data_IF_598382959884
#
_entry.id   IF_598382959884
#
_cell.length_a   1.000
_cell.length_b   1.000
_cell.length_c   1.000
_cell.angle_alpha   90.00
_cell.angle_beta   90.00
_cell.angle_gamma   90.00
#
_symmetry.space_group_name_H-M   'P 1'
#
loop_
_entity.id
_entity.type
_entity.pdbx_description
1 polymer ?
#
# COMPACT_ATOMS: atom_id res chain seq x y z
N UNK A 1 2.51 -16.33 -13.84
CA UNK A 1 2.65 -14.50 -13.82
C UNK A 1 3.96 -14.45 -14.37
N UNK A 2 4.20 -13.66 -15.32
CA UNK A 2 5.40 -13.95 -16.19
C UNK A 2 6.31 -12.49 -15.64
N UNK A 3 7.51 -12.56 -15.10
CA UNK A 3 8.20 -11.57 -14.54
C UNK A 3 8.73 -11.96 -15.89
N UNK A 4 8.92 -10.33 -16.34
CA UNK A 4 9.73 -9.66 -17.45
C UNK A 4 11.06 -10.25 -17.11
N UNK A 5 12.03 -10.85 -17.64
CA UNK A 5 13.83 -10.81 -17.39
C UNK A 5 14.15 -9.31 -17.83
N UNK A 6 15.68 -9.04 -17.38
CA UNK A 6 16.07 -8.02 -17.74
C UNK A 6 16.63 -7.95 -19.29
N UNK A 7 16.82 -9.28 -19.52
CA UNK A 7 16.65 -9.15 -21.09
C UNK A 7 15.59 -8.93 -22.29
N UNK A 8 14.51 -9.31 -21.43
CA UNK A 8 13.46 -8.60 -21.92
C UNK A 8 13.35 -6.92 -22.20
N UNK A 9 13.62 -6.71 -21.15
CA UNK A 9 13.54 -5.50 -20.86
C UNK A 9 14.56 -4.89 -22.25
N UNK A 10 15.81 -5.31 -22.18
CA UNK A 10 16.89 -4.78 -22.94
C UNK A 10 16.55 -5.29 -24.29
N UNK A 11 15.56 -5.64 -24.84
CA UNK A 11 15.05 -5.95 -26.08
C UNK A 11 14.08 -5.21 -26.54
N UNK A 12 13.50 -4.12 -25.90
CA UNK A 12 12.22 -3.29 -26.13
C UNK A 12 12.70 -2.30 -26.27
N UNK A 13 14.00 -1.81 -26.58
CA UNK A 13 14.91 -0.68 -26.55
C UNK A 13 15.08 -0.32 -27.80
N UNK A 14 14.13 -0.78 -28.96
CA UNK A 14 14.00 -0.42 -30.13
C UNK A 14 13.62 1.07 -30.92
N UNK A 15 14.37 1.45 -31.22
CA UNK A 15 13.98 2.56 -32.23
C UNK A 15 13.76 4.06 -31.35
N UNK A 16 14.61 4.54 -31.23
CA UNK A 16 15.02 6.08 -31.65
C UNK A 16 13.73 6.99 -30.32
N UNK A 17 13.49 6.56 -29.60
CA UNK A 17 12.75 7.72 -27.80
C UNK A 17 13.21 6.93 -26.29
N UNK A 18 14.20 6.53 -25.89
CA UNK A 18 14.23 5.98 -24.75
C UNK A 18 13.59 6.08 -23.62
N UNK A 19 12.01 6.14 -24.09
CA UNK A 19 10.96 6.16 -22.91
C UNK A 19 10.60 4.49 -22.46
N UNK A 20 12.00 4.27 -20.97
CA UNK A 20 11.18 3.56 -20.56
C UNK A 20 10.01 3.56 -20.08
N UNK A 21 9.08 2.97 -20.20
CA UNK A 21 7.46 2.93 -19.33
C UNK A 21 7.72 2.51 -17.95
N UNK A 22 7.05 4.03 -17.28
CA UNK A 22 7.17 4.06 -15.86
C UNK A 22 6.89 2.56 -14.84
N UNK A 23 6.76 2.28 -14.15
CA UNK A 23 6.39 0.67 -13.67
C UNK A 23 5.52 1.29 -12.47
N UNK A 24 4.97 2.76 -12.42
CA UNK A 24 4.19 3.43 -11.65
C UNK A 24 2.38 3.09 -11.55
N UNK A 25 1.92 2.35 -10.84
CA UNK A 25 0.41 2.12 -11.26
C UNK A 25 -0.71 3.51 -10.78
N UNK A 26 -0.70 4.31 -11.68
CA UNK A 26 -2.08 5.18 -11.73
C UNK A 26 -3.21 5.58 -11.18
N UNK A 27 -3.85 3.64 -11.47
CA UNK A 27 -5.30 3.69 -10.72
C UNK A 27 -5.10 3.17 -9.11
N UNK A 28 -3.98 3.04 -8.87
CA UNK A 28 -3.69 2.69 -7.42
C UNK A 28 -3.42 4.11 -6.75
N UNK A 29 -2.97 5.27 -6.90
CA UNK A 29 -2.77 6.45 -6.23
C UNK A 29 -4.12 6.62 -6.46
N UNK A 30 -5.47 7.03 -7.56
CA UNK A 30 -6.65 7.21 -7.58
C UNK A 30 -7.40 6.37 -6.44
N UNK A 31 -7.44 5.50 -6.84
CA UNK A 31 -7.79 4.23 -5.55
C UNK A 31 -7.88 4.81 -4.45
N UNK A 32 -6.07 5.07 -3.62
CA UNK A 32 -5.64 5.40 -2.19
C UNK A 32 -6.49 6.64 -1.91
N UNK A 33 -6.42 7.62 -2.94
CA UNK A 33 -7.01 8.57 -2.69
C UNK A 33 -8.57 8.92 -2.72
N UNK A 34 -9.21 8.43 -3.41
CA UNK A 34 -10.42 8.17 -3.22
C UNK A 34 -11.00 7.27 -1.53
N UNK A 35 -10.56 6.02 -1.49
CA UNK A 35 -10.61 5.73 -0.35
C UNK A 35 -10.81 6.73 0.89
N UNK A 36 -9.91 7.47 1.07
CA UNK A 36 -9.22 8.56 2.30
C UNK A 36 -9.66 10.16 1.88
N UNK A 37 -11.19 9.83 0.78
CA UNK A 37 -12.34 11.09 0.49
C UNK A 37 -10.60 12.18 0.12
N UNK A 38 -9.85 12.53 -0.07
CA UNK A 38 -9.23 13.35 -0.55
C UNK A 38 -9.48 13.99 -2.24
N UNK A 39 -9.72 15.43 -2.40
CA UNK A 39 -9.56 15.87 -3.25
C UNK A 39 -8.24 15.13 -4.26
N UNK A 40 -7.74 15.93 -5.64
CA UNK A 40 -6.53 15.77 -6.01
C UNK A 40 -5.75 16.97 -5.22
N UNK A 41 -5.78 18.53 -4.91
CA UNK A 41 -5.27 19.10 -4.40
C UNK A 41 -4.95 19.27 -3.23
N UNK A 42 -5.87 18.47 -2.22
CA UNK A 42 -5.36 17.93 -0.59
C UNK A 42 -4.76 16.97 -1.12
N UNK A 43 -4.11 15.87 -1.78
CA UNK A 43 -3.40 14.88 -2.02
C UNK A 43 -1.88 15.67 -2.60
N UNK A 44 -2.00 16.88 -3.32
CA UNK A 44 -0.97 17.86 -3.55
C UNK A 44 -0.23 17.87 -2.73
N UNK A 45 -1.26 18.73 -1.51
CA UNK A 45 -0.50 19.56 -0.33
C UNK A 45 0.02 18.57 0.88
N UNK A 46 0.00 16.81 0.29
CA UNK A 46 0.44 16.06 1.63
C UNK A 46 2.02 15.45 0.74
N UNK A 47 1.88 15.77 -0.06
CA UNK A 47 2.69 15.17 -0.86
C UNK A 47 3.32 16.68 -1.71
N UNK A 48 3.57 17.39 -1.58
CA UNK A 48 4.66 18.91 -1.80
C UNK A 48 4.45 19.31 -3.42
N UNK A 49 3.39 19.00 -3.59
CA UNK A 49 3.06 18.80 -5.39
C UNK A 49 1.68 19.81 -5.42
N UNK A 50 1.37 20.19 -6.89
CA UNK A 50 0.08 20.81 -7.52
C UNK A 50 -0.68 19.69 -7.83
N UNK A 51 -2.69 19.99 -7.58
CA UNK A 51 -3.07 19.09 -8.34
C UNK A 51 -3.29 18.95 -9.71
N UNK A 52 -2.66 19.98 -10.46
CA UNK A 52 -2.35 19.51 -12.22
C UNK A 52 -1.27 18.09 -12.13
N UNK A 53 -0.42 18.17 -11.50
CA UNK A 53 0.46 17.11 -11.40
C UNK A 53 0.18 15.45 -10.50
N UNK A 54 -0.58 15.67 -9.43
CA UNK A 54 -1.56 14.85 -9.17
C UNK A 54 -2.36 13.92 -9.89
N UNK A 55 -3.21 14.73 -11.31
CA UNK A 55 -4.01 14.41 -12.17
C UNK A 55 -3.00 14.08 -13.36
N UNK A 56 -2.07 14.84 -13.13
CA UNK A 56 -1.28 13.71 -14.14
C UNK A 56 -0.56 12.45 -14.34
N UNK A 57 0.15 12.18 -12.57
CA UNK A 57 0.00 10.91 -12.51
C UNK A 57 -1.03 10.32 -12.22
N UNK A 58 -2.08 10.78 -12.10
CA UNK A 58 -3.43 9.79 -11.90
C UNK A 58 -3.77 9.06 -13.09
N UNK A 59 -3.53 9.94 -14.39
CA UNK A 59 -3.94 9.68 -15.70
C UNK A 59 -2.61 9.08 -16.43
N UNK A 60 -1.47 8.56 -15.59
CA UNK A 60 -0.44 8.20 -16.31
C UNK A 60 0.26 8.58 -17.67
N UNK A 61 0.17 10.51 -17.63
CA UNK A 61 0.80 11.06 -18.06
C UNK A 61 2.15 11.65 -18.34
N UNK A 62 2.65 11.50 -16.54
CA UNK A 62 4.00 11.70 -16.03
C UNK A 62 4.20 10.50 -15.06
N UNK A 63 5.64 10.05 -15.08
CA UNK A 63 6.26 9.04 -14.01
C UNK A 63 6.48 10.17 -13.08
N UNK A 64 5.60 9.83 -11.89
CA UNK A 64 6.23 10.86 -10.52
C UNK A 64 7.66 10.04 -10.33
N UNK A 65 8.63 10.82 -9.89
CA UNK A 65 10.26 10.53 -9.36
C UNK A 65 9.68 9.95 -7.87
N UNK A 66 10.80 8.83 -7.81
CA UNK A 66 11.60 7.67 -6.77
C UNK A 66 10.92 9.26 -5.38
N UNK A 67 11.43 10.11 -5.66
CA UNK A 67 11.06 10.57 -4.51
C UNK A 67 9.40 10.90 -4.05
N UNK A 68 9.05 10.89 -5.28
CA UNK A 68 7.20 11.07 -5.13
C UNK A 68 6.63 10.11 -4.45
N UNK A 69 6.91 8.87 -5.84
CA UNK A 69 6.84 7.45 -5.22
C UNK A 69 7.09 7.61 -3.53
N UNK A 70 7.89 7.72 -2.84
CA UNK A 70 8.15 7.34 -1.38
C UNK A 70 7.19 8.31 -0.71
N UNK A 71 6.77 10.06 -0.99
CA UNK A 71 6.09 10.35 -0.23
C UNK A 71 4.43 10.48 -0.38
N UNK A 72 4.09 9.25 -1.36
CA UNK A 72 3.01 8.88 -1.82
C UNK A 72 3.05 7.74 -0.51
N UNK A 73 3.62 6.65 -1.10
CA UNK A 73 3.62 5.89 -0.10
C UNK A 73 3.77 6.14 1.53
N UNK A 74 4.08 7.21 2.29
CA UNK A 74 4.15 7.97 3.28
C UNK A 74 2.38 8.14 3.64
N UNK A 75 2.25 9.30 3.25
CA UNK A 75 1.03 9.51 2.66
C UNK A 75 -0.25 8.65 3.24
N UNK A 76 -0.24 7.41 2.58
CA UNK A 76 -0.97 6.83 2.73
C UNK A 76 -0.66 5.16 3.47
N UNK A 77 0.57 5.15 3.86
CA UNK A 77 1.14 3.94 4.68
C UNK A 77 1.37 2.87 4.17
N UNK A 78 1.47 2.50 2.70
CA UNK A 78 1.61 1.78 2.01
C UNK A 78 2.97 1.08 1.36
N UNK A 79 3.54 0.23 1.03
CA UNK A 79 4.33 -0.32 0.36
C UNK A 79 4.82 0.59 -0.73
N UNK A 80 5.98 0.77 -1.02
CA UNK A 80 6.44 1.39 -2.22
C UNK A 80 6.14 0.15 -3.46
N UNK A 81 5.69 -1.12 -2.78
CA UNK A 81 5.49 -2.06 -3.89
C UNK A 81 3.93 -2.00 -4.65
N UNK A 82 3.42 -2.03 -4.02
CA UNK A 82 2.19 -1.58 -4.26
C UNK A 82 1.56 -0.62 -5.15
N UNK A 83 2.61 0.19 -5.31
CA UNK A 83 2.55 1.74 -5.91
C UNK A 83 3.04 1.30 -7.42
N UNK A 84 3.68 -0.01 -7.42
CA UNK A 84 5.06 0.15 -8.63
C UNK A 84 4.94 -1.49 -9.33
N UNK A 85 4.24 -2.63 -8.35
CA UNK A 85 4.35 -3.87 -8.94
C UNK A 85 2.73 -4.38 -9.28
N UNK A 86 2.35 -4.84 -9.77
CA UNK A 86 1.26 -4.87 -10.29
C UNK A 86 0.14 -6.40 -9.30
N UNK A 87 1.04 -7.26 -9.12
CA UNK A 87 1.05 -8.21 -8.10
C UNK A 87 1.42 -7.88 -6.72
N UNK A 88 1.75 -7.36 -6.43
CA UNK A 88 2.63 -6.83 -4.87
C UNK A 88 0.61 -6.28 -4.13
N UNK A 89 0.76 -7.64 -2.74
CA UNK A 89 0.09 -7.16 -1.96
C UNK A 89 -0.51 -5.96 -1.47
N UNK A 90 -1.40 -5.26 -0.89
CA UNK A 90 -1.38 -4.04 -0.32
C UNK A 90 -0.63 -4.29 1.52
N UNK A 91 0.40 -3.71 1.27
CA UNK A 91 0.78 -3.71 2.90
C UNK A 91 1.34 -2.32 3.36
N UNK A 92 1.21 -2.13 5.14
CA UNK A 92 1.91 -1.27 5.38
C UNK A 92 3.54 -0.70 5.14
N UNK A 93 3.37 0.91 4.76
CA UNK A 93 5.07 0.90 4.59
C UNK A 93 5.79 0.98 5.89
N UNK A 94 5.17 1.53 7.02
CA UNK A 94 5.54 1.56 8.64
C UNK A 94 4.82 0.07 9.32
N UNK A 95 5.75 -0.57 10.01
CA UNK A 95 5.03 -1.29 11.09
C UNK A 95 3.93 -0.93 11.98
N UNK A 96 3.53 -1.60 12.32
CA UNK A 96 2.38 -1.39 13.23
C UNK A 96 2.83 -0.75 14.32
N UNK A 97 2.26 0.19 15.09
CA UNK A 97 3.04 1.15 16.37
C UNK A 97 3.46 -0.01 17.38
N UNK A 98 4.39 0.51 17.79
CA UNK A 98 6.01 0.27 18.67
C UNK A 98 4.91 -1.02 19.66
N UNK A 99 3.92 -0.69 20.23
CA UNK A 99 3.46 -1.77 21.80
C UNK A 99 3.40 -2.68 21.21
N UNK A 100 2.73 -2.73 19.96
CA UNK A 100 2.04 -3.81 19.58
C UNK A 100 3.38 -4.96 18.95
N UNK A 101 3.89 -4.05 18.34
CA UNK A 101 4.85 -4.94 17.80
C UNK A 101 6.30 -5.61 18.76
N UNK A 102 6.66 -4.79 19.99
CA UNK A 102 6.96 -5.53 21.23
C UNK A 102 6.21 -6.09 21.68
N UNK A 103 5.03 -6.66 21.97
CA UNK A 103 3.95 -7.69 22.31
C UNK A 103 3.69 -8.55 21.37
N UNK A 104 4.35 -8.86 20.49
CA UNK A 104 4.11 -9.67 19.11
C UNK A 104 5.35 -10.88 19.54
N UNK A 105 6.55 -9.44 19.81
CA UNK A 105 8.32 -10.48 20.37
C UNK A 105 8.08 -10.90 21.29
N UNK A 106 6.65 -10.81 21.97
CA UNK A 106 7.10 -11.84 23.53
C UNK A 106 6.61 -13.02 23.15
N UNK A 107 5.32 -12.91 21.95
CA UNK A 107 5.05 -14.25 21.60
C UNK A 107 5.60 -15.55 21.42
N UNK A 108 6.97 -15.57 21.30
CA UNK A 108 8.16 -16.87 21.37
C UNK A 108 8.08 -16.71 22.40
N UNK A 109 7.86 -16.25 23.38
CA UNK A 109 8.23 -17.33 24.57
C UNK A 109 7.08 -17.62 25.14
N UNK A 110 5.78 -17.72 24.90
CA UNK A 110 4.96 -18.49 25.65
C UNK A 110 4.92 -19.48 25.60
N UNK A 111 4.28 -20.56 26.19
CA UNK A 111 4.04 -21.78 26.42
C UNK A 111 3.13 -22.55 25.68
N UNK A 112 2.94 -23.64 25.07
CA UNK A 112 1.92 -23.97 23.96
C UNK A 112 0.48 -23.88 24.99
N UNK A 113 0.34 -23.92 26.21
CA UNK A 113 -1.47 -23.77 26.81
C UNK A 113 -1.09 -22.04 26.69
N UNK A 114 -0.16 -21.24 26.83
CA UNK A 114 -0.80 -20.11 26.93
C UNK A 114 -1.04 -18.97 25.45
N UNK A 115 -0.39 -19.63 24.37
CA UNK A 115 -0.86 -19.76 22.83
C UNK A 115 -2.13 -20.22 22.70
N UNK A 116 -2.16 -21.45 23.05
CA UNK A 116 -3.57 -21.80 22.82
C UNK A 116 -4.56 -20.68 23.42
N UNK A 117 -4.30 -20.32 24.35
CA UNK A 117 -5.16 -19.12 25.12
C UNK A 117 -5.38 -17.79 24.71
N UNK A 118 -4.53 -17.77 23.92
CA UNK A 118 -4.07 -16.12 23.44
C UNK A 118 -4.86 -16.44 21.89
N UNK A 119 -4.74 -17.89 21.09
CA UNK A 119 -5.51 -17.82 20.22
C UNK A 119 -6.90 -17.67 20.12
N UNK A 120 -7.55 -18.57 21.44
CA UNK A 120 -8.88 -18.37 21.73
C UNK A 120 -9.74 -16.68 21.54
N UNK A 121 -8.65 -16.65 22.59
CA UNK A 121 -8.91 -14.88 23.15
C UNK A 121 -9.19 -13.85 21.50
N UNK A 122 -8.07 -14.14 20.74
CA UNK A 122 -8.31 -13.42 19.12
C UNK A 122 -8.98 -13.78 18.26
N UNK A 123 -9.71 -15.24 18.30
CA UNK A 123 -10.43 -15.93 17.57
C UNK A 123 -12.12 -15.03 18.05
N UNK A 124 -12.01 -15.36 19.50
CA UNK A 124 -13.40 -14.38 20.27
C UNK A 124 -13.29 -12.91 19.62
N UNK A 125 -12.39 -11.88 20.00
CA UNK A 125 -12.88 -10.71 19.10
C UNK A 125 -13.30 -10.18 18.09
N UNK A 126 -12.20 -11.33 17.27
CA UNK A 126 -12.62 -11.56 15.58
C UNK A 126 -13.50 -11.85 15.35
N UNK A 127 -14.21 -12.89 16.05
CA UNK A 127 -15.61 -13.03 15.93
C UNK A 127 -16.19 -11.96 16.29
N UNK A 128 -16.71 -11.58 17.22
CA UNK A 128 -17.22 -10.66 17.91
C UNK A 128 -17.09 -9.25 17.06
N UNK A 129 -16.15 -9.44 16.11
CA UNK A 129 -15.66 -7.62 15.38
C UNK A 129 -17.02 -7.92 14.25
N UNK A 130 -16.43 -9.07 13.23
CA UNK A 130 -17.20 -9.74 12.20
C UNK A 130 -19.02 -9.62 12.46
N UNK A 131 -19.35 -10.22 13.61
CA UNK A 131 -20.36 -10.07 13.86
C UNK A 131 -21.00 -8.49 13.83
N UNK A 132 -20.14 -7.60 14.00
CA UNK A 132 -20.70 -6.21 14.39
C UNK A 132 -20.86 -5.71 13.13
N UNK A 133 -19.61 -6.04 12.10
CA UNK A 133 -20.14 -5.57 10.56
C UNK A 133 -21.37 -6.08 10.33
N UNK A 134 -21.67 -7.18 10.31
CA UNK A 134 -23.08 -7.65 10.12
C UNK A 134 -24.41 -7.07 10.10
N UNK A 135 -23.85 -7.19 11.09
CA UNK A 135 -25.49 -6.36 12.18
C UNK A 135 -25.55 -5.26 12.02
N UNK A 136 -24.60 -4.22 11.00
CA UNK A 136 -24.72 -2.80 10.41
C UNK A 136 -23.92 -1.89 12.07
N UNK A 137 -23.66 -2.84 12.65
CA UNK A 137 -22.57 -1.45 13.74
C UNK A 137 -23.16 -1.46 14.55
N UNK A 138 -24.97 -1.90 15.40
CA UNK A 138 -25.57 -1.30 15.68
C UNK A 138 -25.42 -2.13 17.19
N UNK A 139 -24.82 -0.58 17.75
CA UNK A 139 -24.20 -0.58 19.64
C UNK A 139 -25.37 -1.36 20.63
#
# INVERSE_FOLDING_TARGET
MTVISAAQWASRDDHGGHHMPSPFLPGRLRELRAEQGLSQAELADKIGSDARQVSRYENGRVAPSLEAVVRIAETFNVSVDYLVTPDAPRRPLHAPGNALDARLADLSQLTDDERATLTNVIDAITTKAKLRLITGGAS
#
